data_IF_894217239602
#
_entry.id   IF_894217239602
#
_cell.length_a   1.000
_cell.length_b   1.000
_cell.length_c   1.000
_cell.angle_alpha   90.00
_cell.angle_beta   90.00
_cell.angle_gamma   90.00
#
_symmetry.space_group_name_H-M   'P 1'
#
loop_
_entity.id
_entity.type
_entity.pdbx_description
1 polymer ?
#
# COMPACT_ATOMS: atom_id res chain seq x y z
N UNK A 1 25.53 15.02 -3.18
CA UNK A 1 25.69 14.16 -2.12
C UNK A 1 24.57 12.87 -2.02
N UNK A 2 25.07 11.92 -2.19
CA UNK A 2 24.30 10.55 -2.36
C UNK A 2 22.88 10.38 -2.44
N UNK A 3 21.76 10.15 -3.73
CA UNK A 3 20.81 9.17 -4.06
C UNK A 3 20.88 8.39 -2.82
N UNK A 4 20.82 8.20 -1.69
CA UNK A 4 21.22 7.01 -0.68
C UNK A 4 19.63 6.08 -0.64
N UNK A 5 20.23 4.75 -1.99
CA UNK A 5 18.51 3.90 -1.39
C UNK A 5 18.74 3.98 -0.15
N UNK A 6 17.25 4.12 0.68
CA UNK A 6 17.26 4.07 2.70
C UNK A 6 17.98 2.74 2.97
N UNK A 7 18.92 2.96 3.77
CA UNK A 7 19.46 1.83 4.81
C UNK A 7 18.34 0.52 5.19
N UNK A 8 18.70 -0.30 4.72
CA UNK A 8 18.03 -1.64 5.24
C UNK A 8 17.20 -1.80 6.92
N UNK A 9 18.00 -0.64 7.80
CA UNK A 9 17.48 -0.21 8.67
C UNK A 9 16.25 0.12 8.80
N UNK A 10 16.58 1.68 8.16
CA UNK A 10 15.65 3.08 7.85
C UNK A 10 14.48 2.36 7.05
N UNK A 11 14.58 1.60 5.94
CA UNK A 11 13.19 1.24 5.39
C UNK A 11 12.76 -0.07 6.44
N UNK A 12 12.97 -1.06 7.46
CA UNK A 12 12.65 -1.89 8.28
C UNK A 12 11.72 -0.51 9.05
N UNK A 13 12.38 0.33 9.58
CA UNK A 13 11.71 1.39 10.64
C UNK A 13 10.59 1.62 9.95
N UNK A 14 10.16 2.72 9.00
CA UNK A 14 9.47 3.53 7.87
C UNK A 14 8.38 2.41 8.08
N UNK A 15 8.47 0.77 7.15
CA UNK A 15 7.46 0.15 7.25
C UNK A 15 6.58 -0.26 8.71
N UNK A 16 7.63 -0.60 9.58
CA UNK A 16 7.14 -0.45 10.80
C UNK A 16 6.68 0.69 11.12
N UNK A 17 6.71 2.35 11.31
CA UNK A 17 6.12 2.75 11.68
C UNK A 17 4.59 3.15 10.69
N UNK A 18 4.92 3.07 9.67
CA UNK A 18 3.53 2.74 8.75
C UNK A 18 2.70 1.85 9.04
N UNK A 19 2.97 0.55 9.48
CA UNK A 19 1.87 -0.37 10.47
C UNK A 19 1.44 -0.08 11.79
N UNK A 20 2.24 0.77 12.51
CA UNK A 20 1.77 1.63 13.61
C UNK A 20 0.59 2.39 13.39
N UNK A 21 0.90 3.90 12.36
CA UNK A 21 0.46 4.20 11.87
C UNK A 21 -1.29 3.85 11.63
N UNK A 22 -0.96 2.65 11.01
CA UNK A 22 -2.65 1.88 10.17
C UNK A 22 -3.01 1.25 11.50
N UNK A 23 -2.16 0.78 12.24
CA UNK A 23 -3.19 0.53 13.93
C UNK A 23 -3.67 1.73 14.74
N UNK A 24 -3.06 2.56 14.96
CA UNK A 24 -3.67 3.92 15.43
C UNK A 24 -4.67 4.42 14.95
N UNK A 25 -5.27 3.98 13.46
CA UNK A 25 -6.06 4.86 12.29
C UNK A 25 -5.66 5.92 11.78
N UNK A 26 -3.98 6.23 11.74
CA UNK A 26 -3.69 7.24 11.17
C UNK A 26 -3.04 6.63 9.74
N UNK A 27 -4.41 6.55 8.99
CA UNK A 27 -4.27 6.13 7.45
C UNK A 27 -3.81 7.03 6.65
N UNK A 28 -3.48 8.13 6.59
CA UNK A 28 -2.62 9.47 5.91
C UNK A 28 -1.33 9.80 6.21
N UNK A 29 -1.29 9.33 7.47
CA UNK A 29 0.75 8.95 8.05
C UNK A 29 1.08 7.90 7.34
N UNK A 30 0.12 6.44 7.47
CA UNK A 30 0.61 5.37 7.27
C UNK A 30 0.68 5.14 5.44
N UNK A 31 0.01 6.21 5.07
CA UNK A 31 0.17 5.99 3.03
C UNK A 31 1.45 7.11 3.02
N UNK A 32 1.57 8.03 3.46
CA UNK A 32 2.93 8.64 3.75
C UNK A 32 4.39 8.05 3.57
N UNK A 33 4.47 7.18 4.46
CA UNK A 33 5.21 5.96 5.41
C UNK A 33 5.77 5.14 4.11
N UNK A 34 4.30 4.42 3.59
CA UNK A 34 4.59 4.03 2.84
C UNK A 34 5.17 4.04 1.40
N UNK A 35 4.85 5.15 0.95
CA UNK A 35 5.15 5.88 -0.32
C UNK A 35 6.63 6.22 -0.05
N UNK A 36 7.26 6.52 1.16
CA UNK A 36 8.59 6.36 1.49
C UNK A 36 9.80 5.46 1.26
N UNK A 37 9.14 3.99 1.76
CA UNK A 37 9.41 3.32 1.58
C UNK A 37 9.28 2.07 0.35
N UNK A 38 8.55 2.59 -0.34
CA UNK A 38 8.18 2.51 -1.88
C UNK A 38 9.19 2.48 -2.84
N UNK A 39 9.55 4.29 -2.17
CA UNK A 39 10.94 4.77 -2.84
C UNK A 39 12.09 3.89 -3.12
N UNK A 40 12.33 3.78 -1.78
CA UNK A 40 13.46 2.70 -1.56
C UNK A 40 13.30 1.05 -2.29
N UNK A 41 11.82 0.33 -2.31
CA UNK A 41 11.64 -0.49 -2.90
C UNK A 41 10.37 -0.79 -3.61
N UNK A 42 10.71 0.23 -4.59
CA UNK A 42 9.24 0.02 -5.75
C UNK A 42 9.10 -1.36 -6.57
N UNK A 43 9.38 -2.51 -5.61
CA UNK A 43 8.58 -3.78 -6.06
C UNK A 43 8.56 -4.78 -5.50
N UNK A 44 8.40 -3.82 -4.24
CA UNK A 44 7.40 -4.63 -2.94
C UNK A 44 6.08 -4.30 -2.90
N UNK A 45 5.18 -5.44 -3.27
CA UNK A 45 4.24 -5.77 -3.90
C UNK A 45 3.55 -6.12 -2.33
N UNK A 46 3.88 -6.29 -1.05
CA UNK A 46 3.56 -6.11 0.34
C UNK A 46 3.26 -4.81 0.53
N UNK A 47 4.03 -3.59 -0.13
CA UNK A 47 3.78 -1.92 0.52
C UNK A 47 3.09 -2.22 -0.34
N UNK A 48 2.80 -1.83 -1.48
CA UNK A 48 1.35 -1.98 -2.41
C UNK A 48 0.35 -2.16 -1.69
N UNK A 49 0.02 -3.10 -1.43
CA UNK A 49 -1.02 -3.89 -0.46
C UNK A 49 -1.45 -3.76 0.53
N UNK A 50 -0.31 -2.88 1.79
CA UNK A 50 -0.78 -2.46 2.60
C UNK A 50 -0.78 -0.79 2.48
N UNK A 51 -0.39 -0.13 1.35
CA UNK A 51 -1.07 1.23 1.00
C UNK A 51 -2.34 1.30 0.37
N UNK A 52 -2.59 0.37 -0.33
CA UNK A 52 -3.87 0.17 -0.56
C UNK A 52 -5.13 -0.20 0.14
N UNK A 53 -5.00 -0.67 1.30
CA UNK A 53 -5.70 -0.61 2.85
C UNK A 53 -6.01 0.64 3.65
N UNK A 54 -4.88 1.35 3.58
CA UNK A 54 -4.77 2.12 4.21
C UNK A 54 -5.40 3.32 3.22
N UNK A 55 -5.70 3.53 2.08
CA UNK A 55 -6.32 4.52 1.04
C UNK A 55 -7.91 3.84 1.18
N UNK A 56 -8.22 2.44 1.18
CA UNK A 56 -9.84 1.88 1.07
C UNK A 56 -10.27 2.72 2.71
N UNK A 57 -9.33 2.54 3.93
CA UNK A 57 -9.59 3.54 5.08
C UNK A 57 -9.93 4.81 4.42
N UNK A 58 -9.28 5.75 4.05
CA UNK A 58 -9.50 6.86 3.91
C UNK A 58 -10.69 7.20 2.58
N UNK A 59 -11.25 6.29 2.58
CA UNK A 59 -12.59 6.54 1.51
C UNK A 59 -11.52 6.95 -0.49
N UNK A 60 -10.64 6.71 -0.29
CA UNK A 60 -9.53 6.62 -1.38
C UNK A 60 -9.57 5.60 -2.39
N UNK A 61 -11.16 4.95 -3.06
CA UNK A 61 -11.38 3.72 -3.37
C UNK A 61 -10.14 3.76 -4.62
N UNK A 62 -10.33 4.79 -6.16
CA UNK A 62 -9.81 4.95 -6.79
C UNK A 62 -7.87 4.65 -6.62
N UNK A 63 -7.08 5.30 -5.86
CA UNK A 63 -6.19 5.08 -5.55
C UNK A 63 -5.22 3.69 -4.75
N UNK A 64 -6.31 3.24 -3.84
CA UNK A 64 -6.61 1.74 -3.03
C UNK A 64 -6.44 0.86 -4.39
N UNK A 65 -7.21 0.93 -5.49
CA UNK A 65 -7.43 0.02 -7.06
C UNK A 65 -5.95 0.14 -7.39
N UNK A 66 -5.67 1.22 -7.68
CA UNK A 66 -4.41 1.56 -8.73
C UNK A 66 -3.11 0.93 -7.70
N UNK A 67 -2.98 0.66 -6.58
CA UNK A 67 -2.08 0.32 -5.56
C UNK A 67 -2.12 -1.41 -5.67
N UNK A 68 -3.88 -1.81 -5.62
CA UNK A 68 -3.88 -3.55 -5.64
C UNK A 68 -3.37 -4.04 -7.14
N UNK A 69 -3.95 -3.12 -8.20
CA UNK A 69 -3.62 -3.50 -9.30
C UNK A 69 -1.78 -3.86 -9.42
N UNK A 70 -0.94 -2.45 -9.19
CA UNK A 70 0.40 -3.15 -9.47
C UNK A 70 0.74 -4.02 -8.40
N UNK A 71 0.76 -3.89 -7.34
CA UNK A 71 0.71 -5.28 -6.65
C UNK A 71 0.82 -6.43 -6.58
N UNK A 72 -0.85 -6.73 -7.75
CA UNK A 72 -0.88 -7.53 -8.53
C UNK A 72 0.15 -8.10 -9.94
N UNK A 73 0.19 -7.37 -10.61
CA UNK A 73 1.29 -7.38 -11.71
C UNK A 73 2.42 -7.38 -11.48
N UNK A 74 3.48 -7.02 -9.68
CA UNK A 74 4.54 -7.26 -9.48
C UNK A 74 4.26 -8.99 -8.97
N UNK A 75 3.65 -9.55 -8.35
CA UNK A 75 3.09 -10.03 -8.00
C UNK A 75 1.76 -11.05 -8.06
N UNK A 76 1.13 -11.57 -9.06
CA UNK A 76 0.42 -12.38 -9.23
C UNK A 76 0.14 -13.74 -8.80
N UNK A 77 0.99 -14.19 -7.97
CA UNK A 77 0.82 -15.82 -7.19
C UNK A 77 0.30 -15.46 -5.73
N UNK A 78 0.71 -13.85 -5.40
CA UNK A 78 0.65 -14.15 -3.71
C UNK A 78 -0.77 -13.36 -3.25
N UNK A 79 -1.17 -14.48 -2.65
CA UNK A 79 -2.67 -14.72 -2.77
C UNK A 79 -3.38 -13.71 -1.79
N UNK A 80 -2.91 -12.81 -0.90
CA UNK A 80 -2.50 -11.70 -0.10
C UNK A 80 -3.34 -10.25 -0.89
N UNK A 81 -2.36 -10.37 -2.12
CA UNK A 81 -2.73 -9.52 -3.17
C UNK A 81 -3.89 -9.54 -3.90
N UNK A 82 -4.00 -10.68 -4.43
CA UNK A 82 -5.07 -11.00 -4.87
C UNK A 82 -6.48 -10.76 -4.23
N UNK A 83 -6.25 -11.24 -2.87
CA UNK A 83 -7.76 -10.90 -1.88
C UNK A 83 -7.60 -9.49 -1.96
N UNK A 84 -6.99 -8.33 -1.60
CA UNK A 84 -6.66 -6.76 -1.42
C UNK A 84 -7.55 -6.25 -2.68
N UNK A 85 -6.94 -7.12 -4.29
CA UNK A 85 -7.77 -6.03 -5.14
C UNK A 85 -9.45 -6.88 -5.54
N UNK A 86 -9.80 -8.07 -5.21
CA UNK A 86 -10.78 -8.64 -5.11
C UNK A 86 -11.75 -7.65 -4.33
N UNK A 87 -11.30 -7.38 -3.03
CA UNK A 87 -11.91 -6.58 -2.01
C UNK A 87 -12.10 -4.96 -2.55
N UNK A 88 -11.33 -4.64 -2.95
CA UNK A 88 -11.06 -2.49 -3.51
C UNK A 88 -12.29 -3.08 -4.49
N UNK A 89 -12.09 -3.88 -5.71
CA UNK A 89 -13.23 -4.00 -6.69
C UNK A 89 -14.75 -4.24 -6.42
N UNK A 90 -14.66 -5.14 -5.36
CA UNK A 90 -16.21 -5.19 -5.13
C UNK A 90 -16.95 -3.98 -3.92
N UNK A 91 -16.13 -3.71 -3.44
CA UNK A 91 -16.31 -1.94 -2.45
C UNK A 91 -16.48 -0.77 -3.75
N UNK A 92 -15.93 -0.84 -4.66
CA UNK A 92 -16.34 0.14 -5.98
C UNK A 92 -17.76 -0.83 -6.69
N UNK A 93 -17.32 -1.34 -6.83
CA UNK A 93 -19.03 -2.11 -7.23
C UNK A 93 -20.08 -1.36 -6.73
N UNK A 94 -20.36 -2.01 -5.36
CA UNK A 94 -20.89 -1.92 -4.45
C UNK A 94 -21.36 -0.19 -4.34
N UNK A 95 -20.19 0.67 -4.35
CA UNK A 95 -20.04 2.16 -4.03
C UNK A 95 -20.72 2.82 -5.23
N UNK A 96 -21.08 1.94 -6.48
CA UNK A 96 -21.52 2.36 -7.63
C UNK A 96 -20.50 3.20 -8.79
N UNK A 97 -19.63 3.27 -8.21
CA UNK A 97 -18.56 3.71 -8.92
C UNK A 97 -17.59 3.87 -10.46
N UNK A 98 -18.54 2.45 -11.05
CA UNK A 98 -18.43 1.83 -11.96
C UNK A 98 -19.24 2.31 -13.35
#
# INVERSE_FOLDING_TARGET
>A
MAGGSLSKAEFMEKVQQSNEACQRGDFQAAVRLYNEALQADPQNCILFSNRSAAFLKLGEHQAALDDAERACELNPKWPKVSLRLKLTLAVLVLLGAV
#
